data_IF_665719610956
#
_entry.id   IF_665719610956
#
_cell.length_a   1.000
_cell.length_b   1.000
_cell.length_c   1.000
_cell.angle_alpha   90.00
_cell.angle_beta   90.00
_cell.angle_gamma   90.00
#
_symmetry.space_group_name_H-M   'P 1'
#
loop_
_entity.id
_entity.type
_entity.pdbx_description
1 polymer ?
#
# COMPACT_ATOMS: atom_id res chain seq x y z
N UNK A 1 -14.44 11.43 1.69
CA UNK A 1 -14.02 9.71 1.02
C UNK A 1 -13.24 9.53 0.07
N UNK A 2 -12.35 9.03 0.07
CA UNK A 2 -11.10 8.56 -1.09
C UNK A 2 -12.00 7.45 -2.28
N UNK A 3 -11.36 7.88 -3.71
CA UNK A 3 -11.53 6.23 -4.82
C UNK A 3 -10.61 5.31 -4.09
N UNK A 4 -9.91 5.30 -4.01
CA UNK A 4 -8.81 4.38 -3.67
C UNK A 4 -7.78 4.53 -2.61
N UNK A 5 -7.79 4.17 -1.47
CA UNK A 5 -6.92 3.96 0.09
C UNK A 5 -5.76 2.95 -0.81
N UNK A 6 -4.64 3.32 -0.65
CA UNK A 6 -3.43 2.79 -0.53
C UNK A 6 -2.85 2.31 0.94
N UNK A 7 -2.28 1.41 1.70
CA UNK A 7 -2.16 1.54 2.91
C UNK A 7 -0.34 0.58 2.60
N UNK A 8 0.56 1.70 2.56
CA UNK A 8 2.33 1.68 2.46
C UNK A 8 2.31 2.60 1.18
N UNK A 9 3.95 3.26 1.48
CA UNK A 9 3.77 3.92 0.53
C UNK A 9 5.82 3.80 -0.39
N UNK A 10 5.38 2.14 -0.01
CA UNK A 10 6.95 1.12 -0.58
C UNK A 10 7.05 1.73 -1.96
N UNK A 11 7.67 1.08 -3.12
CA UNK A 11 8.10 1.12 -4.54
C UNK A 11 6.23 0.77 -5.18
N UNK A 12 6.13 -0.49 -4.31
CA UNK A 12 4.62 -0.93 -4.99
C UNK A 12 3.29 0.27 -4.62
N UNK A 13 2.79 0.95 -2.95
CA UNK A 13 1.92 1.63 -3.10
C UNK A 13 2.13 3.08 -4.17
N UNK A 14 3.49 3.56 -3.68
CA UNK A 14 3.73 4.22 -4.82
C UNK A 14 3.48 4.74 -6.33
N UNK A 15 3.76 3.60 -6.73
CA UNK A 15 3.56 2.94 -8.36
C UNK A 15 2.25 3.02 -8.58
N UNK A 16 1.22 2.16 -7.50
CA UNK A 16 -0.13 2.23 -7.77
C UNK A 16 -0.99 3.44 -7.46
N UNK A 17 -0.13 4.40 -6.54
CA UNK A 17 -1.10 5.69 -6.22
C UNK A 17 -0.81 6.37 -7.27
N UNK A 18 0.65 6.76 -8.36
CA UNK A 18 1.07 7.31 -9.60
C UNK A 18 -0.20 7.31 -10.58
N UNK A 19 -0.30 5.59 -10.29
CA UNK A 19 -1.58 5.49 -11.80
C UNK A 19 -2.93 5.71 -11.42
N UNK A 20 -3.32 5.54 -10.09
CA UNK A 20 -4.33 6.03 -9.83
C UNK A 20 -4.74 7.13 -9.83
N UNK A 21 -4.12 8.25 -9.21
CA UNK A 21 -4.23 9.80 -9.56
C UNK A 21 -4.31 10.05 -11.03
N UNK A 22 -3.23 9.54 -11.72
CA UNK A 22 -3.57 9.79 -13.15
C UNK A 22 -4.51 9.59 -13.85
N UNK A 23 -5.35 8.38 -13.56
CA UNK A 23 -6.64 8.02 -13.77
C UNK A 23 -7.70 9.11 -13.37
N UNK A 24 -7.80 9.89 -12.58
CA UNK A 24 -8.41 11.28 -11.60
C UNK A 24 -9.08 10.97 -10.97
N UNK A 25 -8.61 9.66 -10.01
CA UNK A 25 -9.28 9.17 -8.84
C UNK A 25 -8.67 9.40 -7.71
N UNK A 26 -9.81 10.14 -6.63
CA UNK A 26 -9.04 10.47 -5.23
C UNK A 26 -8.24 9.39 -4.61
N UNK A 27 -7.15 9.94 -5.00
CA UNK A 27 -6.36 8.30 -3.84
C UNK A 27 -5.58 8.94 -2.74
N UNK A 28 -5.54 8.03 -1.72
CA UNK A 28 -4.65 8.38 -0.59
C UNK A 28 -3.47 7.30 -0.66
N UNK A 29 -2.24 7.66 0.28
CA UNK A 29 -1.15 6.74 0.80
C UNK A 29 -0.99 7.28 1.93
N UNK A 30 -1.50 6.00 3.03
CA UNK A 30 -1.01 5.98 4.10
C UNK A 30 -0.17 5.13 4.45
N UNK A 31 1.30 5.42 4.94
CA UNK A 31 2.27 4.69 5.19
C UNK A 31 3.02 5.30 6.38
N UNK A 32 3.58 4.65 7.21
CA UNK A 32 4.38 4.17 7.94
C UNK A 32 5.80 4.63 8.24
N UNK A 33 6.44 4.46 6.76
CA UNK A 33 7.75 5.16 6.87
C UNK A 33 8.26 3.51 6.82
N UNK A 34 7.88 2.22 7.09
CA UNK A 34 8.76 1.14 7.94
C UNK A 34 9.49 0.17 6.90
N UNK A 35 8.76 0.35 5.64
CA UNK A 35 9.36 -0.43 4.78
C UNK A 35 10.84 -0.92 4.58
N UNK A 36 10.50 -2.43 4.02
CA UNK A 36 12.39 -2.67 3.44
C UNK A 36 13.36 -1.70 3.04
N UNK A 37 12.76 -1.43 1.79
CA UNK A 37 13.19 -0.40 0.81
C UNK A 37 14.05 0.64 1.45
N UNK A 38 13.52 1.15 2.37
CA UNK A 38 14.35 2.38 3.42
C UNK A 38 15.83 1.88 3.61
N UNK A 39 15.75 0.83 3.55
CA UNK A 39 17.12 0.09 4.30
C UNK A 39 18.09 -0.73 3.33
N UNK A 40 17.84 -0.48 2.03
CA UNK A 40 18.28 -1.03 0.64
C UNK A 40 19.39 -0.42 0.14
N UNK A 41 20.16 -0.83 -0.45
CA UNK A 41 21.27 -0.38 -1.61
C UNK A 41 20.34 -1.00 -2.88
N UNK A 42 19.65 -0.23 -4.04
CA UNK A 42 18.96 -0.80 -4.81
C UNK A 42 19.36 -1.16 -6.49
N UNK A 43 20.34 -1.96 -6.52
CA UNK A 43 20.79 -2.16 -8.37
C UNK A 43 20.27 -2.77 -9.21
N UNK A 44 19.06 -3.24 -9.05
CA UNK A 44 18.23 -3.75 -9.80
C UNK A 44 16.96 -3.48 -10.29
N UNK A 45 17.48 -2.30 -10.24
CA UNK A 45 15.72 -1.50 -10.59
C UNK A 45 16.01 -0.11 -11.81
N UNK A 46 14.99 -0.60 -12.73
CA UNK A 46 15.20 -0.03 -13.94
C UNK A 46 15.09 1.21 -14.07
N UNK A 47 15.78 1.85 -14.67
CA UNK A 47 16.49 3.47 -14.93
C UNK A 47 17.55 3.63 -14.08
N UNK A 48 17.69 2.75 -13.35
CA UNK A 48 19.43 3.15 -12.41
C UNK A 48 19.81 2.49 -12.57
N UNK A 49 21.03 2.81 -13.61
CA UNK A 49 22.37 1.92 -14.09
C UNK A 49 23.32 2.00 -12.90
N UNK A 50 23.57 2.93 -12.29
CA UNK A 50 24.39 2.97 -10.63
C UNK A 50 23.61 2.38 -9.30
N UNK A 51 22.78 2.06 -9.71
CA UNK A 51 21.72 1.82 -8.71
C UNK A 51 21.20 3.20 -7.80
N UNK A 52 20.49 2.99 -6.66
CA UNK A 52 19.87 3.98 -6.02
C UNK A 52 20.05 3.45 -4.93
N UNK A 53 19.55 4.33 -3.70
CA UNK A 53 19.77 4.25 -1.83
C UNK A 53 18.05 3.87 -1.76
N UNK A 54 17.50 3.09 -1.16
CA UNK A 54 16.36 2.39 -0.87
C UNK A 54 15.56 3.68 -0.51
N UNK A 55 15.89 4.73 0.65
CA UNK A 55 15.40 5.63 0.96
C UNK A 55 15.18 6.94 -0.41
N UNK A 56 15.82 7.24 -0.94
CA UNK A 56 15.81 8.12 -2.25
C UNK A 56 14.73 7.65 -3.31
N UNK A 57 14.41 6.02 -3.36
CA UNK A 57 13.50 5.75 -4.20
C UNK A 57 12.16 5.81 -3.59
N UNK A 58 11.82 5.38 -2.35
CA UNK A 58 10.74 5.50 -1.41
C UNK A 58 10.49 7.45 -1.87
N UNK A 59 11.33 8.00 -1.54
CA UNK A 59 11.11 9.42 -1.06
C UNK A 59 10.71 9.83 -2.41
N UNK A 60 10.89 9.84 -3.79
CA UNK A 60 11.01 9.70 -5.09
C UNK A 60 9.95 9.49 -5.58
N UNK A 61 9.80 8.15 -5.53
CA UNK A 61 8.50 7.62 -5.26
C UNK A 61 7.04 8.32 -4.98
N UNK A 62 6.98 8.44 -3.47
CA UNK A 62 5.90 9.55 -2.85
C UNK A 62 6.28 10.26 -3.33
N UNK A 63 7.21 11.17 -3.98
CA UNK A 63 7.20 12.96 -4.38
C UNK A 63 6.21 12.33 -6.03
N UNK A 64 6.55 11.49 -6.92
CA UNK A 64 5.78 11.24 -8.06
C UNK A 64 4.37 11.32 -7.96
N UNK A 65 3.97 10.35 -6.63
CA UNK A 65 2.50 9.98 -6.47
C UNK A 65 2.10 11.23 -6.55
N UNK A 66 2.48 12.34 -5.47
CA UNK A 66 2.23 13.72 -4.80
C UNK A 66 1.84 14.89 -6.27
N UNK A 67 2.96 14.37 -7.08
CA UNK A 67 2.82 15.25 -8.15
C UNK A 67 1.66 14.93 -9.42
N UNK A 68 1.17 14.11 -9.13
CA UNK A 68 0.40 13.30 -10.02
C UNK A 68 -1.44 13.51 -9.61
N UNK A 69 -1.28 13.84 -8.11
CA UNK A 69 -2.79 14.13 -7.19
C UNK A 69 -2.89 13.27 -6.41
N UNK A 70 -1.73 12.43 -6.01
CA UNK A 70 -1.94 11.70 -4.63
C UNK A 70 -1.64 12.50 -3.75
N UNK A 71 -2.76 11.91 -2.64
CA UNK A 71 -2.77 12.76 -1.03
C UNK A 71 -1.54 11.68 -0.16
N UNK A 72 -0.71 12.09 -0.07
CA UNK A 72 0.33 11.15 0.96
C UNK A 72 0.46 11.84 2.56
N UNK A 73 0.04 10.97 3.15
CA UNK A 73 0.07 11.17 4.88
C UNK A 73 0.56 10.24 5.39
N UNK A 74 1.19 10.85 6.45
CA UNK A 74 2.13 9.61 7.53
C UNK A 74 1.29 8.76 8.37
N UNK A 75 1.18 7.69 8.37
CA UNK A 75 0.64 6.75 9.25
C UNK A 75 0.46 5.46 9.09
N UNK A 76 0.56 4.50 10.64
CA UNK A 76 0.61 3.07 10.39
C UNK A 76 -1.34 2.66 10.32
N UNK A 77 -1.64 2.08 9.36
CA UNK A 77 -2.90 1.44 9.17
C UNK A 77 -3.09 0.30 10.52
N UNK A 78 -3.69 0.09 11.40
CA UNK A 78 -4.00 -0.68 12.72
C UNK A 78 -5.33 -1.63 12.12
N UNK A 79 -6.61 -1.09 11.23
CA UNK A 79 -7.84 -1.57 11.23
C UNK A 79 -7.84 -1.54 10.02
N UNK A 80 -8.79 -2.42 8.84
CA UNK A 80 -9.18 -2.26 8.09
C UNK A 80 -10.87 -2.74 8.51
N UNK A 81 -12.31 -1.85 7.79
CA UNK A 81 -13.17 -2.80 8.12
C UNK A 81 -13.99 -2.28 7.00
N UNK A 82 -15.01 -3.24 6.19
CA UNK A 82 -15.99 -2.82 5.24
C UNK A 82 -17.16 -2.25 5.93
N UNK A 83 -17.58 -1.03 5.65
CA UNK A 83 -18.56 -0.32 5.76
C UNK A 83 -19.95 -1.37 5.77
N UNK A 84 -20.56 -1.74 7.02
CA UNK A 84 -22.27 -2.65 6.27
C UNK A 84 -22.59 -2.58 5.32
N UNK A 85 -23.72 -1.35 5.22
CA UNK A 85 -24.54 -0.84 4.99
C UNK A 85 -24.57 0.01 3.46
N UNK A 86 -22.91 0.59 3.51
CA UNK A 86 -22.49 1.32 2.52
C UNK A 86 -21.04 0.98 1.94
N UNK A 87 -21.17 0.94 0.31
CA UNK A 87 -20.21 0.60 -0.32
C UNK A 87 -18.75 1.38 0.35
N UNK A 88 -18.00 1.04 0.37
CA UNK A 88 -16.26 1.19 0.53
C UNK A 88 -15.68 0.66 2.08
N UNK A 89 -14.64 1.14 2.59
CA UNK A 89 -13.93 0.80 3.82
C UNK A 89 -13.34 2.32 4.26
N UNK A 90 -13.60 1.50 5.78
CA UNK A 90 -12.44 2.44 6.94
C UNK A 90 -11.35 1.82 7.46
N UNK A 91 -10.38 2.72 7.28
CA UNK A 91 -9.22 2.82 7.79
C UNK A 91 -8.71 2.99 8.93
N UNK A 92 -8.24 2.69 10.02
CA UNK A 92 -7.95 2.74 11.02
C UNK A 92 -6.48 3.19 11.11
N UNK A 93 -5.64 4.43 11.79
CA UNK A 93 -4.66 4.59 12.58
C UNK A 93 -4.26 4.52 13.69
N UNK A 94 -2.78 3.93 13.70
CA UNK A 94 -2.34 4.02 15.61
C UNK A 94 -2.27 5.70 15.80
N UNK A 95 -2.54 6.63 15.73
CA UNK A 95 -2.83 7.30 15.96
C UNK A 95 -3.96 8.12 16.00
N UNK A 96 -5.32 7.31 15.89
CA UNK A 96 -6.46 7.24 15.84
C UNK A 96 -7.38 8.07 15.30
N UNK A 97 -6.57 8.36 14.10
CA UNK A 97 -6.84 8.83 12.63
C UNK A 97 -8.18 7.51 11.88
N UNK A 98 -8.99 7.76 10.82
CA UNK A 98 -9.71 7.31 10.50
C UNK A 98 -9.93 7.76 9.12
N UNK A 99 -9.56 7.19 7.90
CA UNK A 99 -10.28 7.21 6.55
C UNK A 99 -10.80 6.59 6.12
N UNK A 100 -11.60 7.04 5.01
CA UNK A 100 -12.62 6.19 4.43
C UNK A 100 -12.24 6.35 2.72
N UNK A 101 -12.56 5.04 2.51
CA UNK A 101 -12.44 4.88 0.62
C UNK A 101 -13.37 3.75 0.22
N UNK A 102 -13.17 3.95 -1.34
CA UNK A 102 -14.80 3.35 -1.64
C UNK A 102 -13.48 1.70 -2.16
N UNK A 103 -12.36 1.66 -2.95
CA UNK A 103 -11.69 0.86 -2.54
C UNK A 103 -9.98 0.07 -2.35
N UNK A 104 -9.43 -0.70 -1.08
CA UNK A 104 -8.64 -0.88 -0.91
C UNK A 104 -7.07 -1.29 -1.85
N UNK A 105 -5.99 -0.95 -1.85
CA UNK A 105 -4.82 -1.56 -2.24
C UNK A 105 -3.74 -1.97 -0.82
N UNK A 106 -3.96 -2.99 -0.62
CA UNK A 106 -2.59 -3.56 0.42
C UNK A 106 -0.76 -3.25 -0.86
N UNK A 107 -0.37 -2.70 0.09
CA UNK A 107 1.07 -2.53 -0.52
C UNK A 107 2.08 -2.88 1.32
N UNK A 108 1.91 -4.09 1.97
CA UNK A 108 2.28 -4.46 2.98
C UNK A 108 3.76 -5.19 3.22
N UNK A 109 4.46 -5.03 2.24
CA UNK A 109 5.59 -5.88 2.20
C UNK A 109 5.63 -6.82 2.93
N UNK A 110 6.65 -7.22 3.90
CA UNK A 110 6.75 -8.42 4.03
C UNK A 110 5.64 -8.62 5.49
N UNK A 111 4.66 -8.14 5.58
CA UNK A 111 3.79 -8.08 6.75
C UNK A 111 2.29 -8.27 6.68
N UNK A 112 1.62 -9.32 6.66
CA UNK A 112 0.39 -9.37 5.89
C UNK A 112 -0.74 -9.17 7.21
N UNK A 113 -0.18 -9.25 8.73
CA UNK A 113 -0.69 -8.85 9.97
C UNK A 113 -2.27 -7.88 9.44
N UNK A 114 -2.08 -6.66 8.73
CA UNK A 114 -3.66 -6.09 8.70
C UNK A 114 -4.11 -6.75 7.83
N UNK A 115 -3.91 -7.61 7.38
CA UNK A 115 -4.97 -8.35 5.87
C UNK A 115 -5.46 -9.22 7.09
N UNK A 116 -4.98 -10.12 7.86
CA UNK A 116 -5.07 -11.19 8.60
C UNK A 116 -6.20 -10.94 9.43
N UNK A 117 -6.09 -9.48 10.19
CA UNK A 117 -7.31 -9.18 11.30
C UNK A 117 -7.97 -8.51 10.27
N UNK A 118 -8.11 -8.05 9.41
CA UNK A 118 -9.28 -7.94 7.97
C UNK A 118 -10.14 -9.32 7.64
N UNK A 119 -9.97 -10.12 8.01
CA UNK A 119 -10.32 -11.90 7.50
C UNK A 119 -9.77 -11.85 5.77
N UNK A 120 -8.78 -11.15 5.07
CA UNK A 120 -8.31 -11.68 4.16
C UNK A 120 -7.43 -13.06 4.38
N UNK A 121 -8.30 -13.86 3.08
CA UNK A 121 -7.23 -15.09 3.23
C UNK A 121 -5.73 -14.58 2.76
N UNK A 122 -4.98 -15.52 3.31
CA UNK A 122 -3.48 -15.39 3.57
C UNK A 122 -2.72 -16.65 2.75
N UNK A 123 -1.59 -17.02 2.72
CA UNK A 123 -0.69 -18.42 2.32
C UNK A 123 0.31 -18.01 2.24
N UNK A 124 1.13 -19.32 2.93
CA UNK A 124 2.57 -19.51 3.13
C UNK A 124 3.46 -18.41 1.89
N UNK A 125 4.66 -17.68 2.19
CA UNK A 125 5.30 -16.84 1.26
C UNK A 125 6.34 -17.87 0.79
N UNK A 126 6.80 -17.59 -0.97
CA UNK A 126 7.60 -18.47 -0.93
C UNK A 126 9.21 -18.40 -1.11
N UNK A 127 9.31 -17.14 -0.34
CA UNK A 127 10.70 -16.24 0.06
C UNK A 127 10.94 -16.65 1.10
N UNK A 128 13.04 -16.96 1.13
CA UNK A 128 13.28 -17.48 2.30
C UNK A 128 13.33 -15.64 3.28
N UNK A 129 12.69 -15.87 4.13
CA UNK A 129 12.33 -14.69 5.74
C UNK A 129 10.81 -14.34 5.16
N UNK A 130 9.90 -14.45 4.16
CA UNK A 130 8.44 -14.55 4.10
C UNK A 130 7.83 -15.11 4.46
N UNK A 131 7.14 -15.25 5.68
CA UNK A 131 6.34 -16.70 6.17
C UNK A 131 5.27 -16.57 5.85
N UNK A 132 4.54 -15.85 5.67
CA UNK A 132 3.42 -15.10 4.94
C UNK A 132 2.43 -14.12 4.30
N UNK A 133 1.83 -14.27 3.22
CA UNK A 133 1.66 -13.32 1.74
C UNK A 133 -0.28 -13.62 1.68
N UNK A 134 -0.32 -12.16 1.21
CA UNK A 134 -1.77 -11.83 1.39
C UNK A 134 -2.53 -13.25 -0.05
N UNK A 135 -3.26 -13.75 0.11
CA UNK A 135 -3.63 -14.34 -1.27
C UNK A 135 -4.37 -13.69 -2.37
N UNK A 136 -4.10 -13.53 -3.38
CA UNK A 136 -4.52 -13.06 -4.33
C UNK A 136 -4.87 -13.79 -5.70
N UNK A 137 -6.21 -13.48 -6.46
CA UNK A 137 -5.83 -13.66 -7.75
C UNK A 137 -4.70 -12.67 -8.91
N UNK A 138 -4.77 -13.38 -9.89
CA UNK A 138 -3.64 -13.67 -11.18
C UNK A 138 -4.02 -11.59 -11.27
N UNK A 139 -4.67 -10.68 -10.89
CA UNK A 139 -5.43 -9.81 -11.35
C UNK A 139 -5.00 -8.42 -9.78
N UNK A 140 -4.08 -9.34 -8.75
CA UNK A 140 -4.07 -8.98 -7.53
C UNK A 140 -5.17 -8.98 -6.58
N UNK A 141 -6.48 -9.20 -6.95
CA UNK A 141 -7.46 -9.04 -5.87
C UNK A 141 -7.78 -10.37 -5.34
N UNK A 142 -7.60 -10.06 -3.57
CA UNK A 142 -7.99 -10.44 -2.35
C UNK A 142 -8.88 -11.34 -2.55
N UNK A 143 -9.27 -11.74 -1.44
CA UNK A 143 -10.24 -12.81 -1.02
C UNK A 143 -11.85 -11.61 -0.33
N UNK A 144 -11.35 -10.28 -0.18
CA UNK A 144 -12.41 -9.52 0.16
C UNK A 144 -12.51 -8.64 -0.72
N UNK A 145 -13.84 -8.48 -1.37
CA UNK A 145 -14.52 -7.65 -2.81
C UNK A 145 -14.08 -6.37 -1.93
N UNK A 146 -13.32 -5.67 -3.05
CA UNK A 146 -12.83 -4.41 -3.05
C UNK A 146 -11.36 -3.93 -2.54
N UNK A 147 -10.84 -4.55 -2.03
CA UNK A 147 -8.77 -4.65 -1.70
C UNK A 147 -8.47 -5.92 -2.57
#
# INVERSE_FOLDING_TARGET
MYDVAIVGGGPAGASAATFTARAGLQTIVIDADAGMTRRALVNNHLGFPEGIRGPDMVDTGKLQAARNGAEVVEGKVVGLEQKGDQDGFTLGTEDGRSFEARQVILTLGANAELARQAGIQTKPGTEPRIREIVDVDRDGRTSLPGV
#
